data_IF_461734097173
#
_entry.id   IF_461734097173
#
_cell.length_a   1.000
_cell.length_b   1.000
_cell.length_c   1.000
_cell.angle_alpha   90.00
_cell.angle_beta   90.00
_cell.angle_gamma   90.00
#
_symmetry.space_group_name_H-M   'P 1'
#
loop_
_entity.id
_entity.type
_entity.pdbx_description
1 polymer ?
#
# COMPACT_ATOMS: atom_id res chain seq x y z
N UNK A 1 -3.36 70.37 20.76
CA UNK A 1 -3.77 69.48 20.38
C UNK A 1 -2.46 68.62 20.42
N UNK A 2 -1.87 67.32 21.40
CA UNK A 2 -0.73 67.17 21.58
C UNK A 2 -0.91 65.72 20.56
N UNK A 3 0.72 65.85 20.04
CA UNK A 3 1.12 64.69 18.86
C UNK A 3 2.12 64.09 19.03
N UNK A 4 2.02 62.63 18.83
CA UNK A 4 3.28 61.41 19.48
C UNK A 4 3.54 61.29 18.83
N UNK A 5 4.68 61.22 18.45
CA UNK A 5 6.03 60.40 17.01
C UNK A 5 6.62 59.03 17.15
N UNK A 6 6.72 58.28 16.55
CA UNK A 6 7.64 57.00 16.38
C UNK A 6 8.52 57.35 16.67
N UNK A 7 9.12 56.71 18.15
CA UNK A 7 10.69 56.45 18.28
C UNK A 7 11.58 55.97 17.34
N UNK A 8 10.92 55.26 16.57
CA UNK A 8 11.58 54.34 15.21
C UNK A 8 11.52 55.46 14.09
N UNK A 9 10.63 55.84 13.69
CA UNK A 9 10.63 56.79 12.17
C UNK A 9 10.64 58.30 12.65
N UNK A 10 10.13 59.02 13.33
CA UNK A 10 9.91 60.07 14.11
C UNK A 10 8.59 60.57 13.32
N UNK A 11 8.32 60.00 12.57
CA UNK A 11 6.60 60.59 11.97
C UNK A 11 5.95 60.59 13.42
N UNK A 12 5.01 61.27 13.29
CA UNK A 12 3.41 61.35 13.78
C UNK A 12 2.75 60.19 13.81
N UNK A 13 2.86 58.97 15.01
CA UNK A 13 1.66 58.28 14.44
C UNK A 13 0.58 58.64 15.40
N UNK A 14 0.58 59.28 16.18
CA UNK A 14 -1.12 59.71 16.53
C UNK A 14 -1.36 60.60 17.46
N UNK A 15 -2.36 61.46 16.64
CA UNK A 15 -2.83 62.70 17.33
C UNK A 15 -4.14 62.90 18.44
N UNK A 16 -3.74 63.83 19.32
CA UNK A 16 -5.22 63.27 20.61
C UNK A 16 -4.94 64.85 21.08
N UNK A 17 -6.72 65.44 21.32
CA UNK A 17 -7.06 66.68 21.63
C UNK A 17 -8.01 66.04 23.28
N UNK A 18 -7.32 66.40 23.97
CA UNK A 18 -7.21 65.80 25.59
C UNK A 18 -8.77 66.26 26.15
N UNK A 19 -9.04 67.51 25.77
CA UNK A 19 -10.21 68.40 25.89
C UNK A 19 -11.08 67.42 25.35
N UNK A 20 -11.18 67.18 24.05
CA UNK A 20 -12.71 66.38 23.41
C UNK A 20 -12.42 64.86 23.35
N UNK A 21 -11.53 64.70 24.12
CA UNK A 21 -11.24 63.19 24.06
C UNK A 21 -11.42 62.15 22.38
N UNK A 22 -10.65 63.24 21.82
CA UNK A 22 -10.78 62.54 20.36
C UNK A 22 -9.32 62.58 19.87
N UNK A 23 -8.91 61.27 19.06
CA UNK A 23 -7.52 61.64 18.58
C UNK A 23 -7.89 60.91 17.16
N UNK A 24 -6.53 60.98 16.31
CA UNK A 24 -6.88 60.13 15.09
C UNK A 24 -5.21 59.54 15.16
N UNK A 25 -5.16 58.18 14.69
CA UNK A 25 -4.15 57.21 14.40
C UNK A 25 -3.70 57.13 13.32
N UNK A 26 -2.49 57.57 12.53
CA UNK A 26 -1.85 57.39 11.83
C UNK A 26 -1.06 56.32 11.23
N UNK A 27 -1.21 55.89 9.82
CA UNK A 27 -0.52 54.48 9.51
C UNK A 27 0.71 54.88 8.91
N UNK A 28 1.83 54.66 9.36
CA UNK A 28 3.04 54.52 8.46
C UNK A 28 3.18 53.97 6.95
N UNK A 29 3.63 54.98 6.39
CA UNK A 29 3.41 54.94 4.68
C UNK A 29 4.09 53.28 4.09
N UNK A 30 4.83 53.04 4.87
CA UNK A 30 5.54 51.75 4.90
C UNK A 30 4.90 50.39 5.16
N UNK A 31 3.89 50.63 5.93
CA UNK A 31 2.89 49.05 6.19
C UNK A 31 1.79 48.91 5.81
N UNK A 32 1.73 47.73 5.53
CA UNK A 32 0.51 47.14 4.65
C UNK A 32 -0.57 47.07 5.62
N UNK A 33 -1.21 47.85 6.40
CA UNK A 33 -2.34 48.70 7.14
C UNK A 33 -2.75 50.05 6.35
N UNK A 34 -1.29 50.69 5.95
CA UNK A 34 -1.70 51.99 5.03
C UNK A 34 -2.69 51.43 4.17
N UNK A 35 -2.14 50.83 3.27
CA UNK A 35 -3.00 50.43 1.97
C UNK A 35 -4.14 50.31 2.34
N UNK A 36 -4.82 49.42 3.49
CA UNK A 36 -6.33 49.52 3.56
C UNK A 36 -7.03 50.06 4.32
N UNK A 37 -6.13 51.21 5.38
CA UNK A 37 -6.88 52.12 6.64
C UNK A 37 -5.89 53.34 6.66
N UNK A 38 -5.61 54.34 6.12
CA UNK A 38 -4.65 55.08 6.16
C UNK A 38 -4.70 55.67 7.36
N UNK A 39 -5.77 56.15 8.50
CA UNK A 39 -6.42 56.64 9.49
C UNK A 39 -7.27 56.14 10.16
N UNK A 40 -7.12 55.85 11.61
CA UNK A 40 -8.14 55.28 12.06
C UNK A 40 -8.61 56.53 13.37
N UNK A 41 -9.81 57.12 13.50
CA UNK A 41 -10.35 58.00 14.31
C UNK A 41 -10.92 57.19 15.68
N UNK A 42 -10.24 57.95 16.81
CA UNK A 42 -10.76 57.13 18.30
C UNK A 42 -11.73 58.86 19.29
N UNK A 43 -12.65 57.87 20.34
CA UNK A 43 -13.36 58.73 20.80
C UNK A 43 -13.09 58.10 22.09
N UNK A 44 -13.47 59.15 22.99
CA UNK A 44 -13.93 58.39 24.46
C UNK A 44 -12.78 57.99 25.43
N UNK A 45 -11.23 58.36 24.35
CA UNK A 45 -10.18 57.78 25.65
C UNK A 45 -9.16 59.41 25.64
N UNK A 46 -8.28 58.91 26.84
CA UNK A 46 -7.74 59.74 27.18
C UNK A 46 -5.90 59.66 27.08
N UNK A 47 -5.74 58.34 26.08
CA UNK A 47 -4.63 57.93 25.32
C UNK A 47 -4.81 56.74 24.43
N UNK A 48 -4.10 56.48 23.47
CA UNK A 48 -4.20 55.47 22.90
C UNK A 48 -4.96 54.23 23.05
N UNK A 49 -6.21 53.66 22.40
CA UNK A 49 -6.58 53.03 22.95
C UNK A 49 -5.94 51.50 22.97
N UNK A 50 -6.41 50.25 23.48
CA UNK A 50 -5.79 49.12 23.79
C UNK A 50 -5.21 48.52 22.32
N UNK A 51 -4.99 48.30 22.07
CA UNK A 51 -4.84 47.24 20.97
C UNK A 51 -4.35 48.07 19.55
N UNK A 52 -3.67 49.03 19.78
CA UNK A 52 -3.01 50.13 18.75
C UNK A 52 -1.71 49.71 19.02
N UNK A 53 -0.57 49.59 17.72
CA UNK A 53 0.70 49.44 18.13
C UNK A 53 1.70 50.95 17.93
N UNK A 54 2.52 51.62 18.98
CA UNK A 54 2.48 52.80 19.04
C UNK A 54 4.14 53.06 18.40
N UNK A 55 4.00 52.53 16.96
CA UNK A 55 4.98 52.69 15.89
C UNK A 55 4.26 52.79 14.68
N UNK A 56 3.31 53.11 14.39
CA UNK A 56 2.75 53.34 13.04
C UNK A 56 1.88 52.66 12.56
N UNK A 57 2.33 51.04 12.43
CA UNK A 57 2.04 49.95 12.07
C UNK A 57 0.90 49.12 12.17
N UNK A 58 -0.39 50.16 12.50
CA UNK A 58 -1.56 49.82 12.77
C UNK A 58 -2.01 49.47 14.32
N UNK A 59 -2.94 48.09 14.07
CA UNK A 59 -3.20 47.44 15.37
C UNK A 59 -2.03 46.86 15.94
N UNK A 60 -1.84 46.69 17.01
CA UNK A 60 -0.66 45.44 17.87
C UNK A 60 -0.84 44.19 17.48
N UNK A 61 -0.56 43.51 16.26
CA UNK A 61 -0.39 42.36 15.73
C UNK A 61 -0.96 42.61 14.21
N UNK A 62 -0.61 41.32 13.26
CA UNK A 62 -0.69 41.11 11.71
C UNK A 62 -2.40 41.03 12.30
N UNK A 63 -3.03 40.88 13.07
CA UNK A 63 -4.77 41.13 13.49
C UNK A 63 -5.13 42.43 12.62
N UNK A 64 -4.90 43.69 12.77
CA UNK A 64 -4.91 44.71 12.87
C UNK A 64 -5.25 44.53 10.31
N UNK A 65 -4.29 44.26 10.11
CA UNK A 65 -4.71 43.80 8.77
C UNK A 65 -5.74 42.75 8.36
N UNK A 66 -6.00 41.81 9.38
CA UNK A 66 -7.09 40.84 9.00
C UNK A 66 -8.61 41.88 9.55
N UNK A 67 -8.26 42.19 10.26
CA UNK A 67 -9.40 43.41 10.70
C UNK A 67 -10.33 43.98 9.42
N UNK A 68 -9.02 44.83 9.04
CA UNK A 68 -9.10 46.01 8.00
C UNK A 68 -9.42 45.23 6.83
N UNK A 69 -8.88 44.40 6.16
CA UNK A 69 -8.82 43.64 5.61
C UNK A 69 -10.70 42.74 5.33
N UNK A 70 -10.86 42.80 6.13
CA UNK A 70 -12.40 42.36 6.17
C UNK A 70 -13.54 43.06 5.84
N UNK A 71 -13.27 44.30 6.74
CA UNK A 71 -14.09 45.29 6.99
C UNK A 71 -14.23 46.55 5.05
N UNK A 72 -13.25 46.28 4.86
CA UNK A 72 -13.29 46.39 3.09
C UNK A 72 -13.83 45.84 2.47
N UNK A 73 -13.52 44.43 2.21
CA UNK A 73 -14.44 43.41 2.03
C UNK A 73 -15.99 43.58 1.78
N UNK A 74 -16.80 43.78 3.27
CA UNK A 74 -17.48 43.67 3.57
C UNK A 74 -18.26 45.21 3.31
N UNK A 75 -17.10 46.19 3.22
CA UNK A 75 -18.26 47.85 3.04
C UNK A 75 -16.75 48.65 1.69
N UNK A 76 -16.44 48.02 1.13
CA UNK A 76 -15.82 48.63 -0.11
C UNK A 76 -14.83 49.26 0.42
N UNK A 77 -13.81 49.37 -0.51
CA UNK A 77 -12.38 50.24 -0.10
C UNK A 77 -12.76 51.98 0.31
N UNK A 78 -11.61 52.04 1.38
CA UNK A 78 -11.70 53.38 1.59
C UNK A 78 -12.80 53.59 3.05
N UNK A 79 -12.68 52.74 3.49
CA UNK A 79 -13.57 53.13 4.98
C UNK A 79 -12.86 54.12 5.67
N UNK A 80 -14.23 54.76 6.18
CA UNK A 80 -13.32 55.74 7.11
C UNK A 80 -14.01 54.99 8.93
N UNK A 81 -12.92 54.64 9.72
CA UNK A 81 -12.91 53.60 10.34
C UNK A 81 -12.46 54.51 12.06
N UNK A 82 -13.75 53.95 13.05
CA UNK A 82 -13.55 54.44 13.94
C UNK A 82 -13.68 53.77 15.59
N UNK A 83 -13.22 53.75 16.12
CA UNK A 83 -12.94 53.24 17.34
C UNK A 83 -13.39 53.91 18.54
N UNK A 84 -14.86 53.60 19.27
CA UNK A 84 -15.21 54.42 19.86
C UNK A 84 -15.16 53.84 21.41
N UNK A 85 -15.44 54.44 22.55
CA UNK A 85 -15.30 54.44 24.02
C UNK A 85 -16.67 54.11 24.51
N UNK A 86 -17.60 54.84 24.35
CA UNK A 86 -19.12 55.20 24.28
C UNK A 86 -20.34 54.35 23.42
N UNK A 87 -20.05 55.02 22.54
CA UNK A 87 -20.69 54.97 20.82
C UNK A 87 -21.07 52.91 20.78
N UNK A 88 -21.91 52.39 20.40
CA UNK A 88 -22.18 50.73 19.88
C UNK A 88 -21.89 50.96 18.61
N UNK A 89 -21.98 49.88 18.46
CA UNK A 89 -20.64 49.15 17.07
C UNK A 89 -21.42 49.79 15.64
N UNK A 90 -21.45 50.26 14.69
CA UNK A 90 -22.88 50.45 13.95
C UNK A 90 -21.69 50.88 12.38
N UNK A 91 -22.73 50.87 11.56
CA UNK A 91 -21.54 51.29 10.12
C UNK A 91 -22.68 51.77 9.23
N UNK A 92 -22.40 53.11 8.41
CA UNK A 92 -23.44 53.73 7.43
C UNK A 92 -22.70 54.17 6.87
N UNK A 93 -23.14 54.40 5.34
CA UNK A 93 -23.11 54.87 4.05
C UNK A 93 -22.74 56.46 4.07
N UNK A 94 -21.98 56.98 3.97
CA UNK A 94 -21.88 58.63 3.55
C UNK A 94 -21.23 58.93 1.98
N UNK A 95 -22.50 59.33 0.99
CA UNK A 95 -21.51 59.34 -0.04
C UNK A 95 -21.16 57.98 -0.73
N UNK A 96 -19.95 57.74 -1.20
CA UNK A 96 -19.58 56.80 -1.51
C UNK A 96 -18.22 55.88 -0.73
N UNK A 97 -18.16 56.46 0.77
CA UNK A 97 -17.62 55.66 1.45
C UNK A 97 -18.31 55.17 2.64
N UNK A 98 -18.27 54.29 3.53
CA UNK A 98 -18.32 53.72 4.19
C UNK A 98 -17.77 54.30 5.83
N UNK A 99 -19.16 54.76 6.60
CA UNK A 99 -18.12 55.45 8.00
C UNK A 99 -18.74 54.31 9.26
N UNK A 100 -17.33 53.13 9.73
CA UNK A 100 -17.72 52.14 10.41
C UNK A 100 -17.12 52.65 11.96
N UNK A 101 -18.21 52.73 12.29
CA UNK A 101 -17.77 53.08 14.12
C UNK A 101 -17.90 51.04 14.64
N UNK A 102 -16.56 51.09 15.45
CA UNK A 102 -16.69 50.34 16.55
C UNK A 102 -16.62 50.20 18.08
N UNK A 103 -17.52 49.83 18.77
CA UNK A 103 -17.46 50.18 19.94
C UNK A 103 -15.99 49.56 20.51
N UNK A 104 -15.13 50.07 21.25
CA UNK A 104 -13.94 49.11 22.11
C UNK A 104 -14.22 48.00 23.09
N UNK A 105 -15.19 47.45 23.34
CA UNK A 105 -15.91 46.24 24.10
C UNK A 105 -15.62 45.40 22.43
N UNK A 106 -16.37 45.58 21.60
CA UNK A 106 -16.23 44.67 20.83
C UNK A 106 -15.32 45.02 19.28
N UNK A 107 -14.24 45.96 19.69
CA UNK A 107 -13.24 45.81 18.97
C UNK A 107 -11.96 44.69 19.42
N UNK A 108 -12.20 45.02 20.84
CA UNK A 108 -10.95 43.93 21.65
C UNK A 108 -11.55 42.71 21.66
N UNK A 109 -13.12 42.09 21.57
CA UNK A 109 -13.41 40.58 21.14
C UNK A 109 -12.90 40.24 19.90
N UNK A 110 -13.11 41.00 19.26
CA UNK A 110 -12.19 40.51 17.84
C UNK A 110 -10.60 39.89 18.26
N UNK A 111 -9.67 41.58 18.58
CA UNK A 111 -8.59 41.47 18.85
C UNK A 111 -7.68 40.33 19.81
N UNK A 112 -8.61 40.14 20.74
CA UNK A 112 -7.60 39.16 21.76
C UNK A 112 -7.31 37.97 21.07
N UNK A 113 -8.85 37.21 20.64
CA UNK A 113 -8.58 35.91 20.36
C UNK A 113 -7.49 35.31 19.45
N UNK A 114 -7.31 36.51 18.41
CA UNK A 114 -6.40 36.51 17.26
C UNK A 114 -4.63 36.74 17.95
N UNK A 115 -4.58 37.14 19.11
CA UNK A 115 -3.34 37.35 19.90
C UNK A 115 -2.70 35.88 20.27
N UNK A 116 -4.21 35.35 20.97
CA UNK A 116 -3.81 33.58 21.48
C UNK A 116 -3.46 32.69 20.51
N UNK A 117 -4.07 32.72 18.92
CA UNK A 117 -4.06 31.71 18.28
C UNK A 117 -2.63 32.06 17.56
N UNK A 118 -2.38 33.56 17.31
CA UNK A 118 -1.04 33.92 17.00
C UNK A 118 0.14 33.38 18.14
N UNK A 119 -0.09 33.75 19.50
CA UNK A 119 0.70 32.98 20.26
C UNK A 119 1.06 31.58 20.23
N UNK A 120 -0.02 30.71 20.25
CA UNK A 120 -0.03 29.26 20.27
C UNK A 120 -0.01 29.02 18.78
N UNK A 121 0.29 29.30 17.34
CA UNK A 121 1.01 29.13 16.26
C UNK A 121 2.53 29.35 16.45
N UNK A 122 2.66 30.42 17.13
CA UNK A 122 4.53 30.76 17.37
C UNK A 122 4.95 29.80 18.08
N UNK A 123 4.34 29.42 19.18
CA UNK A 123 4.57 28.39 20.29
C UNK A 123 5.34 26.75 19.37
N UNK A 124 3.90 26.47 18.59
CA UNK A 124 3.93 25.24 18.33
C UNK A 124 5.19 25.22 17.17
N UNK A 125 5.35 26.82 16.69
CA UNK A 125 6.56 26.57 15.31
C UNK A 125 8.07 26.83 16.09
N UNK A 126 7.70 27.53 16.96
CA UNK A 126 9.17 27.12 17.58
C UNK A 126 9.83 25.97 18.13
N UNK A 127 8.88 25.47 18.87
CA UNK A 127 8.77 24.04 19.58
C UNK A 127 9.08 22.91 18.26
N UNK A 128 8.60 23.34 17.36
CA UNK A 128 8.92 22.49 16.47
C UNK A 128 10.37 22.24 15.82
N UNK A 129 10.95 23.81 15.69
CA UNK A 129 12.53 24.32 15.47
C UNK A 129 13.16 23.48 16.64
N UNK A 130 12.96 23.58 17.77
CA UNK A 130 13.81 23.22 18.67
C UNK A 130 13.86 21.72 19.08
N UNK A 131 12.52 20.82 18.45
CA UNK A 131 12.74 19.60 18.57
C UNK A 131 13.63 18.82 17.06
N UNK A 132 13.52 19.66 16.05
CA UNK A 132 14.45 19.01 14.71
C UNK A 132 16.04 19.29 15.08
N UNK A 133 16.00 20.53 15.34
CA UNK A 133 17.53 21.09 16.07
C UNK A 133 18.25 20.09 16.71
N UNK A 134 17.08 19.53 17.69
CA UNK A 134 17.82 18.89 19.27
C UNK A 134 17.81 17.76 18.39
N UNK A 135 17.22 16.39 17.32
CA UNK A 135 17.75 15.41 16.62
C UNK A 135 18.86 16.18 15.80
N UNK A 136 19.13 17.30 15.39
CA UNK A 136 20.17 16.85 14.10
C UNK A 136 21.78 17.27 14.88
N UNK A 137 21.36 18.45 15.73
CA UNK A 137 22.85 19.02 16.94
C UNK A 137 22.79 18.67 18.13
N UNK A 138 22.79 17.41 18.44
CA UNK A 138 22.20 17.24 19.79
C UNK A 138 23.26 17.54 21.11
N UNK A 139 24.48 18.19 20.80
CA UNK A 139 25.42 18.53 21.40
C UNK A 139 25.46 19.89 22.33
N UNK A 140 24.26 20.44 21.03
CA UNK A 140 24.13 22.15 20.92
C UNK A 140 22.72 22.39 21.32
N UNK A 141 21.79 21.60 21.19
CA UNK A 141 20.58 21.65 21.45
C UNK A 141 19.94 20.40 22.48
N UNK A 142 19.01 20.80 23.22
CA UNK A 142 18.33 20.37 24.43
C UNK A 142 17.21 19.22 23.27
N UNK A 143 17.11 18.38 23.37
CA UNK A 143 15.86 17.70 22.87
C UNK A 143 14.72 17.73 23.33
N UNK A 144 13.53 18.43 22.47
CA UNK A 144 12.51 18.99 23.30
C UNK A 144 11.39 17.78 22.78
N UNK A 145 9.75 17.89 23.73
CA UNK A 145 8.94 16.87 22.88
C UNK A 145 8.29 17.18 21.44
N UNK A 146 8.05 15.93 21.36
CA UNK A 146 7.25 16.10 19.82
C UNK A 146 5.97 17.24 19.92
N UNK A 147 6.04 18.51 18.98
CA UNK A 147 5.12 19.20 18.90
C UNK A 147 4.15 18.49 17.78
N UNK A 148 2.63 18.08 17.84
CA UNK A 148 2.00 17.73 17.25
C UNK A 148 2.12 18.71 16.01
N UNK A 149 2.10 18.11 14.82
CA UNK A 149 1.40 18.85 13.36
C UNK A 149 0.77 17.90 12.72
N UNK A 150 0.24 18.56 11.27
CA UNK A 150 -0.61 17.83 10.53
C UNK A 150 0.14 16.45 10.28
N UNK A 151 1.51 16.29 10.24
CA UNK A 151 1.99 15.21 10.30
C UNK A 151 2.13 13.94 11.39
N UNK A 152 2.02 14.54 12.69
CA UNK A 152 2.26 13.50 13.55
C UNK A 152 0.56 12.32 13.56
N UNK A 153 0.75 11.43 13.86
CA UNK A 153 -0.07 10.04 13.67
C UNK A 153 -1.16 11.03 15.24
N UNK A 154 -2.22 10.67 15.64
CA UNK A 154 -3.22 10.47 16.34
C UNK A 154 -4.18 9.02 16.16
N UNK A 155 -4.52 8.77 17.66
CA UNK A 155 -5.48 7.31 17.47
C UNK A 155 -6.63 7.25 16.54
N UNK A 156 -7.12 6.14 15.69
CA UNK A 156 -7.96 6.32 14.78
C UNK A 156 -7.81 7.18 13.63
N UNK A 157 -6.87 8.43 13.76
CA UNK A 157 -6.36 8.81 12.45
C UNK A 157 -6.49 8.49 10.99
N UNK A 158 -6.03 7.25 10.89
CA UNK A 158 -5.82 6.76 9.34
C UNK A 158 -7.42 6.15 9.57
N UNK A 159 -7.98 5.18 10.53
CA UNK A 159 -9.35 4.87 10.20
C UNK A 159 -10.11 6.00 9.98
N UNK A 160 -9.98 6.92 10.60
CA UNK A 160 -11.03 8.37 9.59
C UNK A 160 -10.99 9.34 9.06
N UNK A 161 -9.52 8.97 8.04
CA UNK A 161 -9.51 9.43 7.01
C UNK A 161 -9.70 8.33 5.95
N UNK A 162 -9.68 7.09 6.08
CA UNK A 162 -10.83 6.37 5.49
C UNK A 162 -12.28 5.87 5.48
N UNK A 163 -12.85 5.86 6.56
CA UNK A 163 -14.13 5.39 7.28
C UNK A 163 -15.17 5.91 5.57
N UNK A 164 -15.13 7.30 5.44
CA UNK A 164 -15.70 8.33 4.60
C UNK A 164 -15.77 8.11 3.11
N UNK A 165 -14.48 7.02 2.76
CA UNK A 165 -14.17 7.00 1.60
C UNK A 165 -14.89 5.39 0.62
N UNK A 166 -15.48 5.62 0.05
CA UNK A 166 -15.73 4.42 -1.03
C UNK A 166 -14.65 3.66 -1.56
N UNK A 167 -14.25 2.88 -1.61
CA UNK A 167 -12.90 1.56 -2.27
C UNK A 167 -12.15 2.88 -2.01
N UNK A 168 -11.69 3.09 -0.77
CA UNK A 168 -10.12 3.51 -0.88
C UNK A 168 -9.06 3.29 -1.56
N UNK A 169 -8.49 1.52 -2.07
CA UNK A 169 -7.57 1.19 -2.65
C UNK A 169 -7.62 1.63 -4.25
N UNK A 170 -8.56 2.29 -4.49
CA UNK A 170 -9.01 2.95 -5.94
C UNK A 170 -8.02 4.21 -5.99
N UNK A 171 -8.54 5.03 -4.51
CA UNK A 171 -7.97 6.25 -5.44
C UNK A 171 -6.56 6.57 -4.58
N UNK A 172 -5.77 5.69 -3.89
CA UNK A 172 -4.61 5.80 -2.99
C UNK A 172 -3.56 5.70 -4.16
N UNK A 173 -2.44 6.31 -3.78
CA UNK A 173 -0.65 6.69 -4.79
C UNK A 173 -0.38 5.51 -4.36
N UNK A 174 0.49 5.33 -5.97
CA UNK A 174 1.54 3.90 -5.80
C UNK A 174 2.15 4.40 -4.34
N UNK A 175 2.71 5.60 -3.95
CA UNK A 175 3.86 5.90 -2.67
C UNK A 175 2.82 5.36 -1.34
N UNK A 176 1.20 5.59 -1.37
CA UNK A 176 0.66 5.31 -0.09
C UNK A 176 0.50 3.67 -0.05
N UNK A 177 0.14 2.96 -1.20
CA UNK A 177 0.05 1.78 -1.34
C UNK A 177 1.64 0.55 -0.93
N UNK A 178 2.24 1.39 -1.52
CA UNK A 178 3.93 1.19 -0.78
C UNK A 178 4.41 1.09 0.39
N UNK A 179 3.96 2.29 1.05
CA UNK A 179 3.85 2.69 2.75
C UNK A 179 2.76 1.42 3.41
N UNK A 180 2.06 1.33 2.95
CA UNK A 180 1.02 0.70 3.88
C UNK A 180 2.04 -1.31 3.77
N UNK A 181 2.07 -1.07 2.47
CA UNK A 181 2.67 -2.85 2.43
C UNK A 181 3.83 -2.81 3.49
N UNK A 182 4.69 -1.92 3.68
CA UNK A 182 5.56 -1.69 4.45
C UNK A 182 5.22 -1.96 5.80
N UNK A 183 4.36 -1.17 6.19
CA UNK A 183 3.60 -1.48 7.51
C UNK A 183 3.25 -2.44 8.19
N UNK A 184 2.03 -3.26 6.69
CA UNK A 184 1.92 -4.84 7.38
C UNK A 184 2.95 -5.39 7.33
N UNK A 185 3.52 -5.67 6.62
CA UNK A 185 5.58 -6.43 6.95
C UNK A 185 5.51 -6.43 8.11
N UNK A 186 6.02 -5.15 8.48
CA UNK A 186 6.56 -4.59 10.20
C UNK A 186 5.93 -5.08 10.96
N UNK A 187 4.41 -4.83 10.67
CA UNK A 187 3.01 -5.50 12.11
C UNK A 187 3.22 -7.16 12.04
N UNK A 188 3.35 -7.83 11.29
CA UNK A 188 3.77 -9.27 11.24
C UNK A 188 4.45 -9.67 11.60
N UNK A 189 5.69 -9.09 11.58
CA UNK A 189 7.10 -9.04 11.92
C UNK A 189 7.35 -9.07 13.72
N UNK A 190 6.03 -8.37 14.04
CA UNK A 190 6.44 -8.16 15.74
C UNK A 190 5.65 -8.92 16.56
N UNK A 191 5.92 -9.69 17.60
CA UNK A 191 5.71 -11.01 17.99
C UNK A 191 4.26 -10.77 19.09
N UNK A 192 4.00 -9.59 18.65
CA UNK A 192 1.98 -9.18 19.84
C UNK A 192 1.19 -8.73 18.93
N UNK A 193 0.91 -9.72 17.59
CA UNK A 193 -0.16 -10.07 17.33
C UNK A 193 -1.47 -10.25 18.20
N UNK A 194 -2.41 -9.46 18.22
CA UNK A 194 -3.41 -9.98 19.06
C UNK A 194 -4.72 -11.09 17.98
N UNK A 195 -5.69 -11.64 18.91
CA UNK A 195 -6.59 -12.85 17.94
C UNK A 195 -7.14 -12.14 16.52
N UNK A 196 -7.73 -11.05 17.12
CA UNK A 196 -8.29 -10.42 15.73
C UNK A 196 -7.34 -9.69 14.59
N UNK A 197 -6.88 -9.70 15.16
CA UNK A 197 -5.46 -8.87 14.01
C UNK A 197 -4.69 -10.50 13.39
N UNK A 198 -4.91 -11.66 13.67
CA UNK A 198 -4.27 -12.67 13.58
C UNK A 198 -5.58 -13.27 12.19
N UNK A 199 -6.61 -13.09 12.78
CA UNK A 199 -8.01 -13.14 11.71
C UNK A 199 -8.08 -12.45 10.43
N UNK A 200 -7.67 -11.41 10.46
CA UNK A 200 -7.92 -10.52 9.31
C UNK A 200 -6.30 -10.68 8.68
N UNK A 201 -4.84 -11.25 9.16
CA UNK A 201 -3.85 -11.34 8.60
C UNK A 201 -4.37 -12.79 7.77
N UNK A 202 -4.95 -14.12 8.64
CA UNK A 202 -4.98 -15.49 8.01
C UNK A 202 -6.13 -15.14 6.59
N UNK A 203 -7.26 -14.55 6.90
CA UNK A 203 -8.53 -13.87 5.47
C UNK A 203 -7.58 -13.14 4.44
N UNK A 204 -6.87 -12.21 5.06
CA UNK A 204 -5.64 -11.57 3.65
C UNK A 204 -4.79 -12.30 2.95
N UNK A 205 -4.48 -13.60 3.91
CA UNK A 205 -3.30 -14.45 3.42
C UNK A 205 -4.16 -15.60 2.46
N UNK A 206 -5.70 -16.15 2.82
CA UNK A 206 -6.81 -16.91 1.97
C UNK A 206 -6.90 -16.41 0.67
N UNK A 207 -7.23 -14.74 0.76
CA UNK A 207 -7.51 -13.92 -0.24
C UNK A 207 -6.46 -14.05 -1.21
N UNK A 208 -5.24 -13.49 -1.07
CA UNK A 208 -3.72 -13.37 -1.58
C UNK A 208 -3.82 -14.79 -2.37
N UNK A 209 -3.69 -16.23 -1.66
CA UNK A 209 -3.90 -17.43 -1.89
C UNK A 209 -4.79 -17.81 -3.53
N UNK A 210 -5.91 -17.28 -3.25
CA UNK A 210 -7.28 -17.05 -3.97
C UNK A 210 -6.74 -16.99 -5.32
N UNK A 211 -6.58 -15.44 -5.19
CA UNK A 211 -6.27 -14.37 -6.35
C UNK A 211 -4.96 -14.97 -7.22
N UNK A 212 -4.28 -15.15 -6.60
CA UNK A 212 -2.96 -16.45 -7.05
C UNK A 212 -3.17 -17.65 -7.75
N UNK A 213 -3.88 -18.46 -7.01
CA UNK A 213 -4.66 -19.79 -8.09
C UNK A 213 -5.27 -19.49 -9.18
N UNK A 214 -6.39 -18.53 -8.87
CA UNK A 214 -7.13 -18.19 -10.43
C UNK A 214 -6.27 -17.43 -11.02
N UNK A 215 -5.21 -16.63 -10.77
CA UNK A 215 -4.18 -16.45 -11.73
C UNK A 215 -3.56 -17.37 -12.37
N UNK A 216 -3.14 -18.38 -11.61
CA UNK A 216 -2.40 -19.66 -12.06
C UNK A 216 -3.33 -20.57 -13.52
N UNK A 217 -4.40 -21.05 -12.62
CA UNK A 217 -5.27 -21.21 -13.31
C UNK A 217 -5.49 -20.42 -14.96
N UNK A 218 -6.14 -19.48 -15.00
CA UNK A 218 -6.19 -18.63 -15.70
C UNK A 218 -5.01 -18.47 -16.68
N UNK A 219 -4.00 -18.55 -16.52
CA UNK A 219 -2.73 -18.99 -17.16
C UNK A 219 -2.73 -19.92 -18.23
N UNK A 220 -2.71 -21.37 -17.10
CA UNK A 220 -2.98 -22.44 -17.60
C UNK A 220 -4.14 -23.02 -18.75
N UNK A 221 -5.17 -22.16 -18.18
CA UNK A 221 -6.38 -22.74 -19.36
C UNK A 221 -5.72 -21.67 -20.64
N UNK A 222 -5.64 -20.27 -20.53
CA UNK A 222 -4.96 -19.95 -21.99
C UNK A 222 -3.89 -20.73 -22.17
N UNK A 223 -2.91 -21.41 -22.10
CA UNK A 223 -1.70 -22.47 -22.78
C UNK A 223 -2.36 -23.73 -23.06
N UNK A 224 -2.98 -24.20 -22.35
CA UNK A 224 -3.97 -25.77 -22.65
C UNK A 224 -4.88 -25.15 -24.07
N UNK A 225 -5.35 -23.65 -23.90
CA UNK A 225 -6.01 -23.10 -25.53
C UNK A 225 -5.18 -23.65 -26.48
N UNK A 226 -3.59 -23.09 -26.41
CA UNK A 226 -2.74 -22.84 -27.20
C UNK A 226 -2.07 -23.49 -27.65
N UNK A 227 -2.34 -24.09 -28.84
CA UNK A 227 -1.80 -25.44 -29.56
C UNK A 227 -0.59 -25.66 -30.04
N UNK A 228 -0.14 -24.25 -30.06
CA UNK A 228 1.50 -24.26 -30.55
C UNK A 228 2.79 -23.98 -29.62
N UNK A 229 2.40 -23.97 -28.25
CA UNK A 229 3.28 -23.91 -27.36
C UNK A 229 4.37 -25.02 -27.35
N UNK A 230 5.52 -25.02 -27.72
CA UNK A 230 6.55 -26.09 -27.46
C UNK A 230 6.66 -26.68 -26.26
N UNK A 231 7.19 -27.85 -26.53
CA UNK A 231 7.55 -28.77 -25.18
C UNK A 231 8.16 -27.76 -23.82
N UNK A 232 9.43 -26.88 -24.36
CA UNK A 232 10.16 -26.31 -23.59
C UNK A 232 9.21 -25.29 -22.63
N UNK A 233 8.19 -24.54 -23.30
CA UNK A 233 7.46 -23.47 -22.79
C UNK A 233 6.41 -24.14 -21.67
N UNK A 234 5.94 -25.39 -21.84
CA UNK A 234 5.25 -26.32 -21.09
C UNK A 234 6.27 -26.90 -19.64
N UNK A 235 7.66 -27.33 -19.99
CA UNK A 235 8.78 -27.42 -19.28
C UNK A 235 8.38 -25.97 -18.52
N UNK A 236 9.08 -24.75 -18.96
CA UNK A 236 8.93 -23.70 -17.77
C UNK A 236 7.79 -23.09 -17.10
N UNK A 237 6.70 -23.62 -17.29
CA UNK A 237 5.47 -23.36 -16.81
C UNK A 237 5.33 -23.79 -15.19
N UNK A 238 5.08 -25.84 -16.02
CA UNK A 238 5.28 -26.47 -14.72
C UNK A 238 6.18 -26.42 -13.93
N UNK A 239 7.47 -26.03 -14.27
CA UNK A 239 8.87 -25.54 -13.60
C UNK A 239 8.44 -24.71 -11.94
N UNK A 240 7.66 -23.59 -12.73
CA UNK A 240 7.75 -22.67 -11.42
C UNK A 240 6.32 -22.82 -10.76
N UNK A 241 5.40 -23.95 -11.26
CA UNK A 241 4.16 -23.66 -10.49
C UNK A 241 3.53 -25.27 -9.86
N UNK A 242 4.37 -26.21 -10.36
CA UNK A 242 4.77 -27.51 -9.99
C UNK A 242 4.33 -28.26 -8.30
N UNK A 243 4.92 -27.44 -7.58
CA UNK A 243 4.19 -27.36 -6.25
C UNK A 243 3.09 -27.01 -5.68
N UNK A 244 2.62 -26.30 -6.41
CA UNK A 244 0.96 -25.95 -6.25
C UNK A 244 -0.11 -27.40 -6.80
N UNK A 245 0.57 -28.31 -7.46
CA UNK A 245 -0.35 -28.84 -8.36
C UNK A 245 -0.26 -30.32 -6.78
N UNK A 246 1.00 -30.10 -6.56
CA UNK A 246 1.06 -31.36 -5.54
C UNK A 246 1.90 -30.75 -4.67
N UNK A 247 1.26 -30.39 -2.86
CA UNK A 247 2.01 -30.11 -2.05
C UNK A 247 2.50 -31.11 -0.84
N UNK A 248 2.65 -32.49 -1.35
CA UNK A 248 3.57 -33.46 -1.05
C UNK A 248 5.03 -33.09 -1.96
N UNK A 249 5.14 -32.26 -2.62
CA UNK A 249 7.04 -31.42 -2.63
C UNK A 249 6.90 -30.32 -2.34
N UNK A 250 8.08 -30.21 -2.07
CA UNK A 250 8.69 -28.95 -1.08
C UNK A 250 9.77 -28.00 -2.11
N UNK A 251 10.50 -28.72 -2.75
CA UNK A 251 11.84 -28.58 -3.81
C UNK A 251 11.86 -28.81 -4.94
N UNK A 252 11.77 -27.82 -5.64
CA UNK A 252 12.62 -28.51 -7.05
C UNK A 252 14.25 -28.22 -7.24
N UNK A 253 14.71 -29.26 -7.88
CA UNK A 253 16.04 -29.52 -8.08
C UNK A 253 16.74 -29.41 -9.61
N UNK A 254 16.92 -27.96 -9.83
CA UNK A 254 17.16 -27.61 -11.32
C UNK A 254 18.36 -28.35 -12.02
N UNK A 255 18.24 -28.65 -13.15
CA UNK A 255 19.12 -29.23 -14.13
C UNK A 255 19.78 -30.10 -13.60
N UNK A 256 19.53 -31.12 -12.92
CA UNK A 256 20.82 -32.41 -12.46
C UNK A 256 21.00 -33.15 -13.68
N UNK A 257 22.36 -33.25 -13.94
CA UNK A 257 22.70 -34.84 -14.63
C UNK A 257 22.66 -36.27 -13.81
N UNK A 258 21.44 -36.52 -13.94
CA UNK A 258 21.27 -37.65 -13.11
C UNK A 258 22.07 -39.02 -13.17
N UNK A 259 22.84 -39.07 -14.66
CA UNK A 259 23.80 -39.83 -15.33
C UNK A 259 25.85 -39.66 -15.27
N UNK A 260 25.64 -38.11 -14.37
CA UNK A 260 26.81 -37.61 -14.21
C UNK A 260 27.42 -37.34 -15.85
N UNK A 261 26.47 -37.33 -16.84
CA UNK A 261 27.47 -37.47 -18.35
C UNK A 261 26.03 -36.66 -19.68
N UNK A 262 25.51 -35.94 -18.84
CA UNK A 262 25.01 -34.65 -19.62
C UNK A 262 23.60 -35.18 -19.90
N UNK A 263 22.72 -36.49 -19.04
CA UNK A 263 21.23 -36.45 -19.13
C UNK A 263 20.53 -36.05 -18.05
N UNK A 264 19.64 -35.33 -18.54
CA UNK A 264 18.66 -34.24 -17.24
C UNK A 264 17.42 -34.92 -17.43
N UNK A 265 16.78 -35.06 -16.35
CA UNK A 265 15.49 -35.20 -16.50
C UNK A 265 14.61 -33.99 -16.56
N UNK A 266 13.46 -33.24 -17.54
CA UNK A 266 13.43 -32.44 -17.01
C UNK A 266 12.88 -31.61 -15.29
N UNK A 267 12.35 -32.27 -14.27
CA UNK A 267 12.71 -32.05 -12.85
C UNK A 267 12.71 -33.31 -12.22
N UNK A 268 13.69 -32.92 -11.05
CA UNK A 268 13.90 -33.80 -9.87
C UNK A 268 13.01 -32.86 -8.87
N UNK A 269 12.24 -33.55 -8.12
CA UNK A 269 11.30 -33.14 -6.83
C UNK A 269 11.69 -33.59 -5.87
N UNK A 270 11.72 -33.01 -4.52
CA UNK A 270 11.86 -33.70 -3.05
C UNK A 270 10.43 -33.47 -2.58
N UNK A 271 10.23 -34.35 -1.97
CA UNK A 271 9.25 -34.40 -0.82
C UNK A 271 9.13 -33.79 -0.02
N UNK A 272 8.09 -33.64 1.01
CA UNK A 272 8.35 -33.74 2.45
C UNK A 272 9.11 -34.39 3.40
N UNK A 273 9.61 -36.09 2.83
CA UNK A 273 9.97 -36.89 3.64
C UNK A 273 11.86 -36.64 3.30
N UNK A 274 12.04 -36.07 2.28
CA UNK A 274 13.12 -35.80 1.73
C UNK A 274 13.49 -36.76 0.43
N UNK A 275 12.21 -37.56 -0.36
CA UNK A 275 12.40 -38.35 -0.91
C UNK A 275 12.53 -37.55 -2.51
N UNK A 276 13.51 -38.64 -3.49
CA UNK A 276 13.71 -37.80 -4.88
C UNK A 276 12.47 -38.06 -5.89
N UNK A 277 11.93 -37.71 -7.00
CA UNK A 277 11.15 -38.42 -7.94
C UNK A 277 11.48 -37.44 -8.96
N UNK A 278 11.18 -38.40 -10.17
CA UNK A 278 11.54 -37.54 -11.28
C UNK A 278 10.43 -37.23 -12.01
N UNK A 279 10.45 -35.77 -13.40
CA UNK A 279 9.25 -35.54 -13.37
C UNK A 279 9.66 -35.70 -14.89
N UNK A 280 9.00 -36.14 -15.94
CA UNK A 280 9.05 -35.85 -17.67
C UNK A 280 8.11 -35.18 -18.59
N UNK A 281 8.45 -34.03 -18.74
CA UNK A 281 7.26 -33.26 -19.67
C UNK A 281 7.18 -33.32 -21.41
N UNK A 282 5.51 -33.74 -21.36
CA UNK A 282 5.43 -34.19 -23.44
C UNK A 282 4.19 -32.92 -23.37
N UNK A 283 3.93 -32.48 -24.33
CA UNK A 283 2.65 -31.85 -24.81
C UNK A 283 1.46 -31.92 -24.26
N UNK A 284 0.16 -31.24 -23.84
CA UNK A 284 -0.54 -32.04 -24.29
C UNK A 284 -1.91 -32.26 -25.34
N UNK A 285 -0.97 -32.24 -26.27
CA UNK A 285 -1.32 -32.60 -27.49
C UNK A 285 -0.29 -33.70 -28.07
N UNK A 286 0.08 -34.37 -27.61
CA UNK A 286 1.03 -35.63 -27.61
C UNK A 286 -0.04 -36.97 -27.67
N UNK A 287 0.12 -37.67 -28.40
CA UNK A 287 -1.01 -38.82 -28.62
C UNK A 287 -0.89 -39.69 -27.53
N UNK A 288 -1.77 -39.76 -26.78
CA UNK A 288 -1.52 -41.32 -25.58
C UNK A 288 -1.30 -42.39 -26.36
N UNK A 289 -2.20 -42.98 -27.13
CA UNK A 289 -2.40 -44.27 -27.67
C UNK A 289 -2.95 -44.43 -28.87
N UNK A 290 -2.53 -45.44 -29.41
CA UNK A 290 -2.78 -45.92 -30.90
C UNK A 290 -3.95 -47.34 -30.77
N UNK A 291 -4.71 -47.45 -32.01
CA UNK A 291 -5.41 -48.82 -32.13
C UNK A 291 -4.20 -49.20 -33.04
N UNK A 292 -4.34 -50.90 -33.03
CA UNK A 292 -4.10 -51.93 -33.78
C UNK A 292 -5.27 -52.12 -34.36
N UNK A 293 -5.58 -52.08 -35.51
CA UNK A 293 -6.68 -52.57 -36.14
C UNK A 293 -6.74 -54.14 -36.23
N UNK A 294 -5.68 -54.82 -36.40
CA UNK A 294 -5.42 -56.40 -36.32
C UNK A 294 -5.52 -57.19 -35.50
N UNK A 295 -5.56 -56.34 -33.77
CA UNK A 295 -6.12 -57.24 -32.58
C UNK A 295 -6.99 -56.41 -31.73
N UNK A 296 -7.67 -55.44 -32.39
CA UNK A 296 -8.94 -54.48 -32.03
C UNK A 296 -7.87 -53.97 -30.54
N UNK A 297 -7.23 -53.96 -30.20
CA UNK A 297 -6.24 -53.33 -29.11
C UNK A 297 -5.93 -52.17 -28.93
N UNK A 298 -5.65 -51.32 -28.17
CA UNK A 298 -4.67 -49.66 -27.94
C UNK A 298 -3.70 -50.07 -27.50
N UNK A 299 -2.67 -49.88 -27.64
CA UNK A 299 -1.31 -49.51 -27.67
C UNK A 299 -0.39 -48.37 -27.40
N UNK A 300 0.41 -48.15 -26.33
CA UNK A 300 1.35 -46.74 -26.59
C UNK A 300 1.44 -46.08 -27.21
N UNK A 301 1.45 -44.92 -27.59
CA UNK A 301 1.95 -43.93 -28.89
C UNK A 301 3.69 -43.83 -28.45
N UNK A 302 4.10 -43.85 -29.71
CA UNK A 302 5.54 -44.10 -29.59
C UNK A 302 6.33 -43.03 -28.46
N UNK A 303 5.79 -41.74 -28.77
CA UNK A 303 6.35 -40.65 -27.68
C UNK A 303 6.02 -40.59 -26.36
N UNK A 304 4.75 -41.61 -26.10
CA UNK A 304 4.62 -42.23 -24.36
C UNK A 304 5.77 -43.01 -24.30
N UNK A 305 5.50 -44.19 -25.30
CA UNK A 305 6.78 -45.46 -24.93
C UNK A 305 7.87 -44.96 -24.77
N UNK A 306 8.67 -44.21 -25.46
CA UNK A 306 10.15 -43.69 -25.23
C UNK A 306 10.14 -42.23 -23.49
N UNK A 307 9.32 -41.77 -23.75
CA UNK A 307 8.74 -40.96 -22.60
C UNK A 307 8.87 -42.09 -21.72
N UNK A 308 8.15 -43.27 -21.58
CA UNK A 308 8.53 -44.11 -20.34
C UNK A 308 9.66 -44.88 -20.26
N UNK A 309 10.38 -45.24 -21.57
CA UNK A 309 11.73 -45.71 -21.11
C UNK A 309 12.59 -44.79 -20.85
N UNK A 310 12.87 -43.69 -21.06
CA UNK A 310 13.50 -42.01 -20.51
C UNK A 310 13.59 -42.44 -19.31
N UNK A 311 11.88 -42.70 -18.72
CA UNK A 311 11.94 -42.17 -17.33
C UNK A 311 12.42 -43.27 -16.39
N UNK A 312 12.50 -44.79 -16.82
CA UNK A 312 12.34 -45.85 -16.26
C UNK A 312 14.05 -45.69 -15.84
N UNK A 313 15.10 -45.29 -16.82
CA UNK A 313 16.36 -45.43 -17.18
C UNK A 313 17.06 -44.50 -16.39
N UNK A 314 16.16 -43.10 -15.94
CA UNK A 314 16.57 -41.90 -14.84
C UNK A 314 16.64 -42.56 -13.53
N UNK A 315 15.40 -43.20 -13.13
CA UNK A 315 14.84 -44.19 -11.53
C UNK A 315 16.25 -44.96 -11.57
N UNK A 316 16.28 -45.66 -12.53
CA UNK A 316 17.46 -47.01 -12.58
C UNK A 316 18.62 -46.30 -12.27
N UNK A 317 19.24 -45.01 -12.63
CA UNK A 317 20.45 -43.99 -12.83
C UNK A 317 20.42 -43.89 -11.23
N UNK A 318 19.31 -42.87 -10.90
CA UNK A 318 19.37 -42.72 -9.72
C UNK A 318 19.60 -43.36 -8.38
N UNK A 319 19.45 -44.66 -8.54
CA UNK A 319 19.24 -45.59 -7.74
C UNK A 319 20.89 -46.46 -7.92
N UNK A 320 21.46 -46.62 -9.10
CA UNK A 320 22.83 -46.62 -9.06
C UNK A 320 23.62 -45.71 -8.69
N UNK A 321 23.51 -44.66 -8.50
CA UNK A 321 24.05 -43.27 -8.34
C UNK A 321 24.45 -42.49 -7.18
N UNK A 322 23.59 -44.04 -6.56
CA UNK A 322 22.71 -42.60 -4.83
C UNK A 322 23.93 -41.78 -4.16
N UNK A 323 24.50 -42.71 -3.52
CA UNK A 323 25.55 -41.63 -3.24
C UNK A 323 26.18 -40.54 -4.00
N UNK A 324 26.41 -40.46 -5.06
CA UNK A 324 27.09 -39.15 -5.75
C UNK A 324 25.77 -38.27 -6.19
N UNK A 325 24.79 -38.87 -6.88
CA UNK A 325 23.88 -38.07 -6.72
C UNK A 325 23.34 -37.07 -5.32
N UNK A 326 23.32 -38.03 -4.20
CA UNK A 326 22.94 -37.04 -2.75
C UNK A 326 24.15 -36.16 -2.88
N UNK A 327 25.21 -36.44 -2.89
CA UNK A 327 26.46 -35.54 -2.44
C UNK A 327 26.50 -34.17 -3.32
N UNK A 328 26.07 -34.77 -4.99
CA UNK A 328 26.01 -33.07 -5.60
C UNK A 328 24.50 -32.44 -5.42
N UNK A 329 23.75 -32.78 -5.20
CA UNK A 329 22.32 -32.17 -4.24
C UNK A 329 22.74 -31.51 -3.45
N UNK A 330 23.56 -31.92 -2.60
CA UNK A 330 23.72 -31.52 -1.20
C UNK A 330 24.83 -30.01 -1.69
N UNK A 331 25.41 -30.40 -2.05
CA UNK A 331 26.84 -29.62 -2.63
C UNK A 331 25.83 -28.35 -3.22
N UNK A 332 25.07 -28.69 -4.21
CA UNK A 332 25.03 -27.80 -5.23
C UNK A 332 23.68 -26.76 -4.47
N UNK A 333 22.43 -27.11 -4.04
CA UNK A 333 21.77 -27.11 -3.56
C UNK A 333 20.88 -27.07 -2.11
N UNK A 334 21.94 -27.36 -1.03
CA UNK A 334 22.44 -27.80 0.27
C UNK A 334 21.15 -28.46 0.61
N UNK A 335 20.04 -29.13 -0.02
CA UNK A 335 19.63 -30.20 0.63
C UNK A 335 20.06 -31.48 0.66
N UNK A 336 19.82 -31.83 1.93
CA UNK A 336 19.86 -33.39 2.02
C UNK A 336 18.71 -34.39 1.63
N UNK A 337 18.87 -35.10 0.93
CA UNK A 337 17.42 -35.54 -0.14
C UNK A 337 18.12 -37.51 0.37
N UNK A 338 16.74 -38.34 -0.06
CA UNK A 338 17.09 -40.09 -0.06
C UNK A 338 16.37 -40.43 -1.21
N UNK A 339 17.18 -41.41 -2.03
CA UNK A 339 16.65 -42.25 -3.02
C UNK A 339 16.38 -43.36 -2.53
N UNK A 340 14.99 -43.76 -2.32
CA UNK A 340 14.69 -44.92 -2.05
C UNK A 340 13.03 -44.89 -2.68
N UNK A 341 13.69 -46.40 -3.94
CA UNK A 341 12.48 -46.53 -4.63
C UNK A 341 11.94 -45.28 -5.48
N UNK A 342 13.06 -44.29 -6.00
CA UNK A 342 12.18 -42.59 -6.44
C UNK A 342 11.17 -43.20 -7.57
N UNK A 343 10.19 -42.50 -8.14
CA UNK A 343 9.04 -42.63 -8.94
C UNK A 343 9.32 -41.87 -10.10
N UNK A 344 8.65 -42.29 -11.47
CA UNK A 344 8.70 -41.54 -12.19
C UNK A 344 7.40 -40.63 -12.30
N UNK A 345 7.20 -39.70 -13.12
CA UNK A 345 5.77 -39.07 -13.66
C UNK A 345 6.12 -38.19 -14.93
N UNK A 346 5.22 -38.95 -15.88
CA UNK A 346 5.26 -38.24 -16.97
C UNK A 346 3.54 -37.47 -17.18
N UNK A 347 3.86 -35.90 -17.41
CA UNK A 347 3.09 -35.49 -17.79
C UNK A 347 2.87 -35.17 -19.48
N UNK A 348 1.95 -35.72 -19.51
CA UNK A 348 1.34 -36.18 -21.16
C UNK A 348 0.01 -35.97 -21.55
N UNK A 349 -0.54 -35.22 -22.72
CA UNK A 349 -1.94 -35.55 -23.67
C UNK A 349 -2.77 -35.22 -22.50
N UNK A 350 -4.18 -35.21 -23.39
CA UNK A 350 -5.62 -34.75 -22.26
C UNK A 350 -6.32 -36.07 -22.28
N UNK A 351 -7.35 -36.34 -21.29
CA UNK A 351 -8.17 -37.34 -21.62
C UNK A 351 -9.40 -37.28 -22.71
N UNK A 352 -9.35 -36.18 -23.20
CA UNK A 352 -10.00 -35.66 -24.30
C UNK A 352 -10.12 -36.51 -25.68
N UNK A 353 -9.00 -36.99 -25.50
CA UNK A 353 -8.13 -38.10 -26.97
C UNK A 353 -8.80 -39.70 -26.77
N UNK A 354 -9.68 -40.01 -25.74
CA UNK A 354 -10.39 -41.40 -24.91
C UNK A 354 -11.25 -40.85 -26.54
N UNK A 355 -11.30 -41.53 -27.38
CA UNK A 355 -12.53 -41.88 -28.78
C UNK A 355 -13.36 -42.91 -28.29
N UNK A 356 -13.53 -44.11 -27.24
CA UNK A 356 -14.13 -45.13 -26.50
C UNK A 356 -14.18 -45.15 -25.47
N UNK A 357 -14.65 -45.72 -24.95
CA UNK A 357 -14.65 -46.66 -23.20
C UNK A 357 -13.24 -47.27 -23.29
N UNK A 358 -13.18 -48.37 -24.49
CA UNK A 358 -12.25 -49.28 -24.51
C UNK A 358 -10.46 -49.00 -24.33
N UNK A 359 -10.47 -47.50 -25.37
CA UNK A 359 -9.29 -47.31 -25.08
C UNK A 359 -8.94 -46.04 -23.79
N UNK A 360 -9.61 -45.89 -22.94
CA UNK A 360 -9.87 -45.48 -21.45
C UNK A 360 -9.44 -46.44 -20.50
N UNK A 361 -10.03 -47.62 -21.02
CA UNK A 361 -9.95 -48.91 -20.10
C UNK A 361 -8.78 -49.55 -20.34
N UNK A 362 -8.36 -49.70 -21.42
CA UNK A 362 -6.86 -50.16 -21.93
C UNK A 362 -5.88 -48.72 -21.41
N UNK A 363 -6.01 -47.58 -21.40
CA UNK A 363 -4.82 -46.70 -20.55
C UNK A 363 -4.85 -46.70 -19.28
N UNK A 364 -6.35 -47.21 -18.85
CA UNK A 364 -6.12 -47.76 -17.62
C UNK A 364 -5.16 -48.71 -17.09
N UNK A 365 -5.59 -49.55 -17.58
CA UNK A 365 -4.85 -50.94 -17.46
C UNK A 365 -3.36 -50.78 -17.56
N UNK A 366 -2.62 -50.19 -19.50
CA UNK A 366 -1.59 -50.51 -19.31
C UNK A 366 -0.64 -49.30 -18.51
N UNK A 367 -1.31 -48.41 -17.89
CA UNK A 367 -0.70 -47.05 -16.84
C UNK A 367 -0.54 -47.82 -15.63
N UNK A 368 -1.43 -48.64 -15.02
CA UNK A 368 -1.57 -49.26 -13.96
C UNK A 368 -0.78 -50.55 -13.39
N UNK A 369 0.05 -50.80 -15.01
CA UNK A 369 1.14 -52.18 -15.53
C UNK A 369 2.50 -51.35 -15.03
N UNK A 370 2.61 -50.23 -14.98
CA UNK A 370 3.65 -49.56 -14.50
C UNK A 370 3.88 -49.32 -13.40
N UNK A 371 5.35 -50.04 -12.92
CA UNK A 371 5.37 -50.52 -11.74
C UNK A 371 6.27 -48.90 -10.83
N UNK A 372 7.19 -48.31 -11.59
CA UNK A 372 8.25 -47.31 -10.97
C UNK A 372 7.30 -45.66 -11.83
N UNK A 373 6.44 -45.63 -12.70
CA UNK A 373 6.24 -44.97 -13.71
C UNK A 373 4.78 -44.43 -13.37
N UNK A 374 4.34 -43.15 -13.06
CA UNK A 374 2.88 -42.90 -12.94
C UNK A 374 2.96 -42.06 -14.59
N UNK A 375 1.25 -42.04 -15.15
CA UNK A 375 1.22 -40.75 -15.89
C UNK A 375 0.58 -39.98 -15.39
N UNK A 376 0.41 -38.96 -15.88
CA UNK A 376 -0.30 -37.74 -15.62
C UNK A 376 -1.14 -36.93 -16.39
N UNK A 377 -2.40 -36.99 -16.29
CA UNK A 377 -2.85 -35.77 -18.21
C UNK A 377 -2.70 -34.45 -17.35
N UNK A 378 -3.16 -33.40 -18.51
CA UNK A 378 -2.94 -32.54 -17.96
C UNK A 378 -4.43 -31.99 -17.84
N UNK A 379 -5.01 -32.36 -17.86
CA UNK A 379 -6.27 -32.13 -17.52
C UNK A 379 -6.57 -32.54 -15.69
N UNK A 380 -5.89 -33.34 -15.67
CA UNK A 380 -6.27 -33.62 -14.40
C UNK A 380 -5.20 -32.91 -13.45
N UNK A 381 -4.22 -32.49 -13.50
CA UNK A 381 -3.44 -31.21 -13.20
C UNK A 381 -4.21 -29.96 -12.95
N UNK A 382 -5.20 -29.57 -13.87
CA UNK A 382 -6.09 -28.43 -13.96
C UNK A 382 -7.20 -29.06 -12.87
N UNK A 383 -7.88 -30.21 -13.07
CA UNK A 383 -8.60 -30.77 -12.14
C UNK A 383 -8.30 -30.10 -10.73
N UNK A 384 -7.42 -30.64 -10.38
CA UNK A 384 -6.53 -30.42 -8.83
C UNK A 384 -6.43 -29.30 -8.49
N UNK A 385 -5.90 -28.34 -9.45
CA UNK A 385 -6.01 -27.02 -9.31
C UNK A 385 -7.12 -26.38 -9.00
N UNK A 386 -8.27 -26.44 -9.65
CA UNK A 386 -9.76 -26.21 -9.90
C UNK A 386 -10.56 -26.67 -8.36
N UNK A 387 -10.09 -27.81 -7.89
CA UNK A 387 -10.64 -28.01 -6.82
C UNK A 387 -10.18 -27.89 -5.51
N UNK A 388 -8.51 -27.45 -5.98
CA UNK A 388 -8.10 -26.58 -4.58
C UNK A 388 -8.78 -24.97 -4.37
N UNK A 389 -8.83 -24.85 -5.59
CA UNK A 389 -9.42 -23.50 -5.52
C UNK A 389 -10.75 -23.30 -4.86
N UNK A 390 -11.71 -24.36 -5.20
CA UNK A 390 -12.76 -24.60 -4.70
C UNK A 390 -12.91 -24.90 -3.67
N UNK A 391 -12.15 -25.65 -3.09
CA UNK A 391 -12.03 -25.72 -1.42
C UNK A 391 -11.55 -24.75 -0.52
N UNK A 392 -11.03 -23.58 -1.16
CA UNK A 392 -10.55 -22.51 -0.85
C UNK A 392 -11.66 -21.49 -0.74
N UNK A 393 -12.43 -21.59 -1.99
CA UNK A 393 -14.14 -20.99 -1.92
C UNK A 393 -15.29 -21.09 -0.95
N UNK A 394 -15.29 -22.24 -0.67
CA UNK A 394 -15.97 -22.93 0.30
C UNK A 394 -15.63 -23.21 1.77
N UNK A 395 -14.84 -23.00 2.18
CA UNK A 395 -14.31 -22.51 3.89
C UNK A 395 -14.52 -20.78 3.75
N UNK A 396 -14.39 -19.98 2.88
CA UNK A 396 -15.21 -18.61 3.60
C UNK A 396 -16.35 -18.49 3.62
N UNK A 397 -17.40 -19.65 2.94
CA UNK A 397 -18.78 -19.52 2.77
C UNK A 397 -19.63 -20.18 4.27
N UNK A 398 -18.81 -20.61 4.74
CA UNK A 398 -19.32 -21.18 6.30
C UNK A 398 -18.53 -20.22 7.63
N UNK A 399 -18.84 -19.50 7.38
CA UNK A 399 -18.61 -18.56 9.09
C UNK A 399 -19.92 -18.27 9.79
N UNK A 400 -20.25 -18.82 11.15
CA UNK A 400 -22.16 -18.29 11.38
C UNK A 400 -21.96 -16.74 11.51
N UNK A 401 -22.68 -15.99 11.80
CA UNK A 401 -22.99 -14.64 11.53
C UNK A 401 -22.08 -14.09 12.97
N UNK A 402 -21.36 -12.86 12.75
CA UNK A 402 -20.99 -12.87 13.55
C UNK A 402 -22.09 -11.83 14.57
N UNK A 403 -22.24 -12.06 15.46
CA UNK A 403 -23.49 -11.04 16.59
C UNK A 403 -22.96 -9.75 16.84
N UNK A 404 -23.10 -8.95 16.06
CA UNK A 404 -22.86 -7.68 16.52
C UNK A 404 -23.38 -7.26 18.27
#
# INVERSE_FOLDING_TARGET
MKTHNSKKTGKIVYEFDECKLTGIYHAASDCKFNSLCKSVRFTGFSKLPKGFSSDGYGFASPAGTYLTSALNEGFGDGISLIISKATATNARKIKTSWKVNLNHSDYLRILEPLREIRHERNVKSNSHIAYILGILFPKHFKKSDIVSTAYTYEEDKLSKMFSGLNDPHEILSKADIETIARLHASLVEDKHIDFTSITVAEESKRRNERIYLQSVIGEFRKRLANKNLSEADWQRFLQKYILLFNTSYVNVVEKLSVDLRGKYPDFLLVNVYGYIDIYEIKKPTTNLLRHDDSRDNYYWDVEVSKAISQTEKYVQMLVKKDLEVREIINEKCGIEVKIVRPRGFIVVGNSSQFIDNKMNDDFRLLSSSLKNVDIILYDELMGNLENLLERLKKRSNKRPPVKI
#
